data_IF_488252826625
#
_entry.id   IF_488252826625
#
_cell.length_a   1.000
_cell.length_b   1.000
_cell.length_c   1.000
_cell.angle_alpha   90.00
_cell.angle_beta   90.00
_cell.angle_gamma   90.00
#
_symmetry.space_group_name_H-M   'P 1'
#
loop_
_entity.id
_entity.type
_entity.pdbx_description
1 polymer ?
#
# COMPACT_ATOMS: atom_id res chain seq x y z
N UNK A 1 -2.81 -6.62 -50.09
CA UNK A 1 -1.85 -5.62 -49.53
C UNK A 1 -2.28 -4.84 -48.42
N UNK A 2 -3.29 -4.54 -48.46
CA UNK A 2 -3.56 -3.13 -47.86
C UNK A 2 -4.48 -3.91 -46.74
N UNK A 3 -5.23 -5.20 -46.89
CA UNK A 3 -5.88 -5.96 -45.84
C UNK A 3 -4.63 -6.04 -44.64
N UNK A 4 -3.50 -6.31 -45.24
CA UNK A 4 -2.23 -6.87 -44.23
C UNK A 4 -1.87 -5.71 -43.12
N UNK A 5 -1.89 -4.28 -44.08
CA UNK A 5 -1.41 -2.84 -43.19
C UNK A 5 -2.60 -3.09 -42.09
N UNK A 6 -3.63 -3.40 -42.69
CA UNK A 6 -5.05 -2.91 -41.52
C UNK A 6 -4.90 -3.73 -40.21
N UNK A 7 -5.03 -5.27 -40.43
CA UNK A 7 -4.28 -6.08 -39.51
C UNK A 7 -3.52 -5.96 -38.72
N UNK A 8 -2.26 -5.28 -38.90
CA UNK A 8 -1.26 -5.02 -38.21
C UNK A 8 -1.29 -3.43 -36.98
N UNK A 9 -1.80 -2.67 -37.90
CA UNK A 9 -2.96 -1.51 -37.08
C UNK A 9 -3.34 -1.63 -35.87
N UNK A 10 -4.59 -2.75 -36.24
CA UNK A 10 -5.15 -3.18 -35.00
C UNK A 10 -5.00 -4.00 -34.37
N UNK A 11 -3.68 -4.79 -33.96
CA UNK A 11 -2.92 -5.41 -33.58
C UNK A 11 -2.43 -4.71 -32.19
N UNK A 12 -1.67 -3.28 -32.66
CA UNK A 12 -1.31 -2.68 -31.69
C UNK A 12 -1.73 -2.13 -30.80
N UNK A 13 -2.66 -1.93 -30.95
CA UNK A 13 -3.85 -0.85 -29.51
C UNK A 13 -4.12 -2.01 -28.50
N UNK A 14 -4.34 -3.40 -28.78
CA UNK A 14 -4.49 -4.33 -27.84
C UNK A 14 -3.21 -4.43 -26.90
N UNK A 15 -2.21 -4.22 -27.56
CA UNK A 15 -1.08 -4.65 -26.52
C UNK A 15 -0.56 -3.58 -25.48
N UNK A 16 -1.07 -1.90 -26.08
CA UNK A 16 -1.17 -0.76 -25.10
C UNK A 16 -2.04 -1.25 -23.63
N UNK A 17 -3.43 -1.67 -24.29
CA UNK A 17 -4.50 -2.23 -23.18
C UNK A 17 -4.01 -2.85 -22.38
N UNK A 18 -3.53 -3.46 -22.23
CA UNK A 18 -2.52 -5.24 -21.83
C UNK A 18 -1.89 -4.33 -21.08
N UNK A 19 -0.65 -3.31 -21.38
CA UNK A 19 -0.01 -2.89 -20.30
C UNK A 19 -0.21 -2.00 -19.73
N UNK A 20 -1.24 -1.05 -19.71
CA UNK A 20 -1.95 -0.48 -18.44
C UNK A 20 -2.83 -1.27 -17.98
N UNK A 21 -3.67 -2.26 -18.12
CA UNK A 21 -4.19 -3.14 -17.24
C UNK A 21 -3.27 -3.52 -15.84
N UNK A 22 -2.27 -3.73 -16.63
CA UNK A 22 -0.94 -4.95 -15.74
C UNK A 22 -0.08 -3.83 -14.80
N UNK A 23 0.32 -2.06 -15.13
CA UNK A 23 0.78 -1.49 -14.72
C UNK A 23 0.13 -1.36 -13.49
N UNK A 24 1.42 -1.32 -12.25
CA UNK A 24 1.62 -0.77 -11.02
C UNK A 24 1.90 0.59 -10.76
N UNK A 25 1.61 1.80 -10.07
CA UNK A 25 2.03 2.63 -9.94
C UNK A 25 2.73 2.96 -9.04
N UNK A 26 3.93 2.05 -8.51
CA UNK A 26 4.54 2.54 -7.09
C UNK A 26 4.74 3.84 -6.78
N UNK A 27 4.71 5.30 -7.52
CA UNK A 27 4.71 6.31 -7.25
C UNK A 27 3.71 6.93 -6.96
N UNK A 28 2.60 6.37 -7.22
CA UNK A 28 0.68 7.03 -6.51
C UNK A 28 0.54 6.38 -5.45
N UNK A 29 1.38 5.02 -5.43
CA UNK A 29 1.50 4.42 -3.55
C UNK A 29 1.69 5.27 -2.88
N UNK A 30 3.37 5.59 -3.01
CA UNK A 30 4.10 6.81 -2.04
C UNK A 30 3.37 7.85 -2.15
N UNK A 31 2.99 8.52 -2.92
CA UNK A 31 1.84 9.92 -2.78
C UNK A 31 0.67 9.43 -1.88
N UNK A 32 -0.05 8.33 -2.39
CA UNK A 32 -1.07 7.63 -1.06
C UNK A 32 -0.54 7.82 0.42
N UNK A 33 0.94 7.14 0.59
CA UNK A 33 1.18 6.66 2.22
C UNK A 33 2.22 7.78 2.56
N UNK A 34 2.41 8.69 1.81
CA UNK A 34 2.96 10.12 2.49
C UNK A 34 2.25 10.71 2.09
N UNK A 35 1.67 11.13 2.01
CA UNK A 35 0.65 12.09 1.92
C UNK A 35 -0.72 12.19 2.91
N UNK A 36 -0.43 11.48 4.09
CA UNK A 36 -1.67 11.41 5.14
C UNK A 36 -0.90 11.06 6.01
N UNK A 37 -1.61 11.11 7.23
CA UNK A 37 -1.31 10.92 8.46
C UNK A 37 -2.04 9.30 9.21
N UNK A 38 -1.59 8.39 9.49
CA UNK A 38 -2.47 7.35 9.52
C UNK A 38 -2.12 6.96 10.85
N UNK A 39 -3.78 6.66 11.04
CA UNK A 39 -3.50 5.96 12.86
C UNK A 39 -4.13 4.71 12.50
N UNK A 40 -3.72 3.40 13.43
CA UNK A 40 -3.80 2.16 14.06
C UNK A 40 -4.84 1.95 15.33
N UNK A 41 -5.75 1.89 15.76
CA UNK A 41 -5.95 1.37 17.01
C UNK A 41 -6.74 -0.09 16.72
N UNK A 42 -7.19 -0.73 16.01
CA UNK A 42 -7.36 -2.05 15.85
C UNK A 42 -6.25 -2.65 14.69
N UNK A 43 -6.45 -4.27 14.41
CA UNK A 43 -6.24 -5.26 14.03
C UNK A 43 -7.33 -6.48 14.14
N UNK A 44 -7.02 -7.38 12.77
CA UNK A 44 -8.08 -8.42 12.76
C UNK A 44 -7.37 -9.69 12.20
N UNK A 45 -7.54 -10.36 13.33
CA UNK A 45 -7.03 -11.85 13.00
C UNK A 45 -8.35 -12.33 11.71
N UNK A 46 -7.80 -12.43 10.73
CA UNK A 46 -8.75 -13.14 9.62
C UNK A 46 -9.10 -14.17 9.32
N UNK A 47 -8.19 -15.42 10.27
CA UNK A 47 -8.17 -16.59 10.15
C UNK A 47 -8.87 -16.83 10.99
N UNK A 48 -9.70 -16.27 12.16
CA UNK A 48 -10.93 -16.33 12.89
C UNK A 48 -11.55 -15.28 12.78
N UNK A 49 -11.44 -14.11 12.22
CA UNK A 49 -12.69 -13.32 12.02
C UNK A 49 -12.75 -12.32 13.00
N UNK A 50 -12.04 -12.31 14.09
CA UNK A 50 -11.71 -11.66 15.31
C UNK A 50 -10.97 -10.17 15.40
N UNK A 51 -11.91 -9.09 15.44
CA UNK A 51 -11.30 -7.64 15.61
C UNK A 51 -11.07 -6.99 17.17
N UNK A 52 -9.55 -7.59 17.30
CA UNK A 52 -8.89 -6.46 18.10
C UNK A 52 -8.50 -5.34 18.45
N UNK A 53 -9.00 -4.75 19.22
CA UNK A 53 -8.94 -3.12 19.75
C UNK A 53 -7.27 -2.77 20.27
N UNK A 54 -6.59 -2.13 20.11
CA UNK A 54 -5.29 -1.49 20.56
C UNK A 54 -5.09 -0.32 20.84
N UNK A 55 -4.34 0.52 21.22
CA UNK A 55 -3.95 1.33 22.38
C UNK A 55 -3.33 2.50 20.72
N UNK A 56 -4.37 3.72 20.43
CA UNK A 56 -4.07 4.05 18.90
C UNK A 56 -2.60 4.73 18.98
N UNK A 57 -1.84 4.39 17.71
CA UNK A 57 -0.67 4.87 17.01
C UNK A 57 -0.82 5.51 15.64
N UNK A 58 0.02 6.83 15.64
CA UNK A 58 -0.15 7.47 14.36
C UNK A 58 1.30 6.95 14.06
N UNK A 59 1.49 6.82 12.37
CA UNK A 59 2.45 6.77 11.34
C UNK A 59 2.46 8.01 10.59
N UNK A 60 3.52 8.43 10.31
CA UNK A 60 4.21 9.68 9.38
C UNK A 60 4.88 9.02 8.44
N UNK A 61 4.73 8.41 7.11
CA UNK A 61 5.84 8.51 5.96
C UNK A 61 6.27 9.55 5.55
N UNK A 62 7.73 9.64 5.28
CA UNK A 62 8.52 10.63 4.37
C UNK A 62 8.41 10.14 3.05
N UNK A 63 8.83 10.85 2.17
CA UNK A 63 9.72 10.53 0.65
C UNK A 63 10.33 10.38 0.98
N UNK A 64 11.85 10.21 2.04
CA UNK A 64 12.89 10.07 1.84
C UNK A 64 13.29 8.54 2.16
N UNK A 65 11.85 7.80 3.11
CA UNK A 65 12.18 6.31 3.40
C UNK A 65 11.74 6.33 4.95
N UNK A 66 11.66 7.38 5.67
CA UNK A 66 11.52 7.01 7.12
C UNK A 66 10.26 7.14 7.55
N UNK A 67 9.80 5.96 8.59
CA UNK A 67 8.81 6.91 8.98
C UNK A 67 8.51 7.04 10.42
N UNK A 68 7.55 7.89 11.24
CA UNK A 68 7.67 7.65 12.68
C UNK A 68 6.22 6.90 13.29
N UNK A 69 6.32 6.71 14.46
CA UNK A 69 5.44 5.69 14.82
C UNK A 69 5.30 6.47 16.14
N UNK A 70 4.17 7.40 16.60
CA UNK A 70 3.81 7.87 17.30
C UNK A 70 3.13 7.10 18.72
N UNK A 71 3.53 6.27 20.03
CA UNK A 71 2.61 5.85 21.01
C UNK A 71 2.60 6.51 21.68
N UNK A 72 1.16 6.78 22.72
CA UNK A 72 0.93 7.42 23.71
C UNK A 72 2.23 8.54 24.85
N UNK A 73 3.26 8.02 24.77
CA UNK A 73 4.48 8.78 25.66
C UNK A 73 5.84 8.53 24.74
N UNK A 74 6.15 7.57 23.33
CA UNK A 74 6.92 6.99 22.82
C UNK A 74 7.03 7.30 21.36
N UNK A 75 7.90 7.48 20.56
CA UNK A 75 7.80 7.76 19.14
C UNK A 75 9.03 7.03 18.76
N UNK A 76 8.84 6.06 17.92
CA UNK A 76 9.89 5.03 17.08
C UNK A 76 10.12 5.68 15.84
N UNK A 77 11.37 5.96 15.11
CA UNK A 77 11.65 5.66 13.87
C UNK A 77 12.01 4.95 13.35
N UNK A 78 11.75 4.64 12.31
CA UNK A 78 12.19 3.34 11.24
C UNK A 78 12.39 3.99 9.52
N UNK A 79 12.66 2.97 9.00
CA UNK A 79 12.88 2.57 7.36
C UNK A 79 11.94 2.02 7.20
N UNK A 80 11.63 2.67 5.75
CA UNK A 80 9.97 2.11 4.74
C UNK A 80 9.94 2.42 3.49
N UNK A 81 10.17 0.88 2.73
CA UNK A 81 10.11 1.24 1.34
C UNK A 81 9.36 0.09 0.54
N UNK A 82 8.85 0.42 -0.63
CA UNK A 82 7.77 -0.75 -1.60
C UNK A 82 8.82 -1.40 -1.39
N UNK A 83 8.50 -2.84 -1.31
CA UNK A 83 9.35 -3.94 -1.96
C UNK A 83 9.18 -4.11 -3.83
N UNK A 84 7.58 -4.50 -3.89
CA UNK A 84 7.42 -4.46 -5.08
C UNK A 84 6.07 -3.61 -5.16
N UNK A 85 4.52 -4.01 -5.92
CA UNK A 85 2.97 -2.61 -6.28
C UNK A 85 2.30 -3.49 -4.89
N UNK A 86 2.91 -5.05 -4.32
CA UNK A 86 2.18 -5.77 -3.37
C UNK A 86 2.39 -5.82 -2.29
N UNK A 87 3.62 -5.13 -1.93
CA UNK A 87 4.51 -5.53 -0.62
C UNK A 87 5.62 -4.49 0.05
N UNK A 88 4.61 -4.01 1.25
CA UNK A 88 5.77 -2.67 1.49
C UNK A 88 6.50 -3.64 2.68
N UNK A 89 7.74 -2.65 3.46
CA UNK A 89 9.01 -3.12 4.02
C UNK A 89 8.75 -1.88 4.91
N UNK A 90 8.32 -2.24 6.16
CA UNK A 90 8.86 -1.38 7.20
C UNK A 90 9.81 -2.19 8.49
N UNK A 91 10.77 -1.45 8.86
CA UNK A 91 11.82 -1.81 9.25
C UNK A 91 12.94 -3.25 8.98
N UNK A 92 12.29 -4.39 9.63
CA UNK A 92 12.80 -5.49 9.03
C UNK A 92 11.55 -6.60 9.00
N UNK A 93 10.27 -6.05 8.66
CA UNK A 93 9.19 -7.03 8.13
C UNK A 93 8.67 -6.16 7.10
N UNK A 94 8.17 -7.37 6.29
CA UNK A 94 7.30 -7.49 4.86
C UNK A 94 5.93 -7.65 4.95
N UNK A 95 5.11 -6.58 4.37
CA UNK A 95 3.53 -6.80 4.90
C UNK A 95 2.99 -7.03 3.40
N UNK A 96 2.24 -7.92 3.25
CA UNK A 96 1.40 -7.04 1.90
C UNK A 96 -0.01 -6.32 1.86
N UNK A 97 -0.41 -5.44 0.96
CA UNK A 97 -0.67 -4.71 1.00
C UNK A 97 -1.94 -5.06 0.43
N UNK A 98 -2.49 -5.48 1.57
CA UNK A 98 -3.97 -5.81 1.14
C UNK A 98 -5.49 -4.56 0.44
N UNK A 99 -5.28 -3.63 0.74
CA UNK A 99 -5.83 -2.16 0.55
C UNK A 99 -4.65 -1.20 0.56
N UNK A 100 -5.29 0.38 -0.06
CA UNK A 100 -4.15 1.45 -0.12
C UNK A 100 -5.26 2.09 -1.10
N UNK A 101 -5.82 3.26 -0.07
CA UNK A 101 -6.93 3.99 -0.75
C UNK A 101 -5.91 5.24 -0.26
N UNK A 102 -7.29 6.68 -0.42
CA UNK A 102 -6.92 7.86 0.39
C UNK A 102 -7.36 7.67 1.86
N UNK A 103 -8.53 7.08 2.02
CA UNK A 103 -8.95 6.49 3.73
C UNK A 103 -8.09 5.54 4.30
N UNK A 104 -8.03 4.71 3.95
CA UNK A 104 -7.52 3.85 4.22
C UNK A 104 -6.26 2.15 4.23
N UNK A 105 -5.39 1.96 4.98
CA UNK A 105 -4.59 1.01 4.41
C UNK A 105 -4.47 0.14 5.26
N UNK A 106 -4.33 -0.86 4.76
CA UNK A 106 -4.22 -2.48 5.29
C UNK A 106 -3.53 -3.57 5.18
N UNK A 107 -2.25 -3.62 5.86
CA UNK A 107 -1.41 -4.11 6.30
C UNK A 107 -1.39 -5.35 6.73
N UNK A 108 -0.51 -6.56 6.01
CA UNK A 108 -0.81 -8.20 6.29
C UNK A 108 0.14 -8.64 6.71
N UNK A 109 0.46 -9.16 7.92
CA UNK A 109 1.42 -9.97 8.10
C UNK A 109 1.00 -11.40 8.89
N UNK A 110 1.07 -12.38 7.94
CA UNK A 110 0.31 -13.94 8.63
C UNK A 110 -0.89 -13.77 8.55
N UNK A 111 -1.59 -13.98 9.44
CA UNK A 111 -2.84 -14.10 9.99
C UNK A 111 -3.57 -12.80 10.15
N UNK A 112 -2.82 -11.45 10.01
CA UNK A 112 -3.53 -10.34 10.64
C UNK A 112 -3.17 -9.33 9.71
N UNK A 113 -4.47 -8.12 9.80
CA UNK A 113 -4.51 -7.52 9.46
C UNK A 113 -4.50 -6.14 9.97
N UNK A 114 -3.23 -5.01 10.10
CA UNK A 114 -3.69 -3.88 10.78
C UNK A 114 -4.00 -2.83 9.69
N UNK A 115 -5.11 -2.77 9.90
CA UNK A 115 -5.90 -1.77 9.54
C UNK A 115 -5.21 0.01 9.76
N UNK A 116 -5.28 0.75 9.10
CA UNK A 116 -5.02 1.87 9.00
C UNK A 116 -5.63 3.32 8.71
N UNK A 117 -6.53 4.27 9.39
CA UNK A 117 -7.15 5.12 8.87
C UNK A 117 -6.71 6.43 8.69
N UNK A 118 -6.35 6.97 7.70
CA UNK A 118 -6.10 8.62 7.46
C UNK A 118 -6.83 9.16 8.60
N UNK A 119 -6.13 10.32 9.04
CA UNK A 119 -6.36 11.76 10.23
C UNK A 119 -6.07 12.78 9.37
N UNK A 120 -6.84 13.35 10.09
CA UNK A 120 -6.65 14.66 9.47
C UNK A 120 -5.52 15.81 10.60
#
# INVERSE_FOLDING_TARGET
MQKLLVIILMSLPLLFVQSCENSCSINRKIKLITGNTWEINSYINYSVNIEMSISPEIYNFDTVGHYTNVRENDTLIGKWNFVDCNYLKMGSQTFKIAELSRNMMVLRYGDVDFVYRKIE
#
